data_IF_846683637456
#
_entry.id   IF_846683637456
#
_cell.length_a   1.000
_cell.length_b   1.000
_cell.length_c   1.000
_cell.angle_alpha   90.00
_cell.angle_beta   90.00
_cell.angle_gamma   90.00
#
_symmetry.space_group_name_H-M   'P 1'
#
loop_
_entity.id
_entity.type
_entity.pdbx_description
1 polymer ?
#
# COMPACT_ATOMS: atom_id res chain seq x y z
N UNK A 1 9.17 -2.69 16.26
CA UNK A 1 10.16 -2.43 15.20
C UNK A 1 10.70 -1.29 15.44
N UNK A 2 10.31 -0.56 16.06
CA UNK A 2 11.35 0.80 16.62
C UNK A 2 12.14 0.69 17.69
N UNK A 3 10.94 0.55 19.24
CA UNK A 3 11.20 0.02 20.26
C UNK A 3 13.28 -0.73 20.53
N UNK A 4 13.18 -1.87 20.07
CA UNK A 4 14.77 -2.41 19.77
C UNK A 4 15.88 -1.10 19.93
N UNK A 5 15.64 -0.23 19.06
CA UNK A 5 16.57 0.67 18.61
C UNK A 5 16.67 2.27 19.59
N UNK A 6 15.50 2.03 20.50
CA UNK A 6 15.66 3.09 21.80
C UNK A 6 14.62 4.29 21.54
N UNK A 7 13.56 3.96 20.42
CA UNK A 7 12.44 4.63 20.59
C UNK A 7 11.23 4.33 21.41
N UNK A 8 10.56 5.47 22.08
CA UNK A 8 9.85 5.23 23.14
C UNK A 8 8.42 4.80 22.24
N UNK A 9 7.91 4.55 23.35
CA UNK A 9 6.00 3.40 22.80
C UNK A 9 5.30 5.00 22.06
N UNK A 10 5.71 5.89 22.68
CA UNK A 10 4.70 7.55 22.38
C UNK A 10 5.48 7.79 21.01
N UNK A 11 7.13 7.59 20.58
CA UNK A 11 7.08 7.84 19.49
C UNK A 11 6.89 6.80 18.24
N UNK A 12 6.85 5.15 18.75
CA UNK A 12 6.54 4.53 17.93
C UNK A 12 4.87 4.78 17.54
N UNK A 13 4.18 5.45 18.64
CA UNK A 13 2.53 5.20 18.77
C UNK A 13 2.47 6.65 17.55
N UNK A 14 3.03 7.59 17.36
CA UNK A 14 3.00 8.69 16.86
C UNK A 14 3.15 8.52 14.67
N UNK A 15 4.44 7.40 15.15
CA UNK A 15 4.61 7.34 13.89
C UNK A 15 3.56 6.45 12.90
N UNK A 16 2.95 5.66 13.80
CA UNK A 16 1.59 4.91 13.27
C UNK A 16 0.94 6.03 12.88
N UNK A 17 0.27 6.54 13.89
CA UNK A 17 -0.82 7.95 13.47
C UNK A 17 -0.19 8.53 12.34
N UNK A 18 1.04 9.31 12.19
CA UNK A 18 0.79 10.08 10.97
C UNK A 18 1.28 8.77 9.45
N UNK A 19 0.98 7.65 9.69
CA UNK A 19 0.99 6.77 8.22
C UNK A 19 -0.49 6.88 8.36
N UNK A 20 -1.66 6.97 9.17
CA UNK A 20 -2.92 7.11 9.38
C UNK A 20 -3.47 8.73 9.10
N UNK A 21 -3.14 9.26 9.32
CA UNK A 21 -3.66 10.71 9.03
C UNK A 21 -3.34 11.30 7.83
N UNK A 22 -1.77 11.03 7.80
CA UNK A 22 -1.15 11.89 6.36
C UNK A 22 -2.03 11.15 4.85
N UNK A 23 -2.02 9.37 5.54
CA UNK A 23 -2.51 8.37 4.56
C UNK A 23 -3.96 9.28 4.02
N UNK A 24 -5.13 9.33 5.00
CA UNK A 24 -6.29 9.93 5.15
C UNK A 24 -6.25 11.24 4.07
N UNK A 25 -5.59 12.20 4.69
CA UNK A 25 -5.16 13.15 4.06
C UNK A 25 -5.29 13.06 2.57
N UNK A 26 -4.46 12.46 2.28
CA UNK A 26 -3.64 12.11 0.86
C UNK A 26 -4.89 11.62 0.22
N UNK A 27 -5.14 10.94 0.60
CA UNK A 27 -6.37 9.92 0.02
C UNK A 27 -7.54 10.70 -0.64
N UNK A 28 -8.24 11.68 0.62
CA UNK A 28 -9.15 13.00 0.59
C UNK A 28 -8.70 13.65 -0.94
N UNK A 29 -7.53 13.93 -0.79
CA UNK A 29 -6.93 14.67 -2.06
C UNK A 29 -7.61 14.47 -3.29
N UNK A 30 -6.44 13.22 -3.19
CA UNK A 30 -6.63 12.48 -4.93
C UNK A 30 -7.45 11.94 -4.70
N UNK A 31 -8.26 11.45 -4.17
CA UNK A 31 -9.45 10.18 -4.87
C UNK A 31 -10.25 10.92 -6.02
N UNK A 32 -11.06 12.24 -5.69
CA UNK A 32 -12.16 13.33 -6.30
C UNK A 32 -11.22 13.33 -7.32
N UNK A 33 -9.91 13.61 -7.51
CA UNK A 33 -9.18 14.11 -8.95
C UNK A 33 -9.17 12.99 -9.84
N UNK A 34 -8.40 11.55 -9.38
CA UNK A 34 -8.06 10.47 -9.98
C UNK A 34 -9.65 9.79 -10.41
N UNK A 35 -10.70 9.95 -9.84
CA UNK A 35 -12.51 9.65 -10.49
C UNK A 35 -12.69 10.64 -11.25
N UNK A 36 -12.14 11.87 -11.25
CA UNK A 36 -12.36 12.85 -12.59
C UNK A 36 -11.28 12.49 -13.80
N UNK A 37 -10.42 12.56 -13.19
CA UNK A 37 -9.23 12.22 -14.13
C UNK A 37 -9.36 10.65 -14.96
N UNK A 38 -9.78 9.70 -14.45
CA UNK A 38 -9.83 8.14 -14.60
C UNK A 38 -8.25 7.50 -14.74
N UNK A 39 -7.53 8.49 -14.33
CA UNK A 39 -5.79 7.83 -14.52
C UNK A 39 -5.91 7.01 -13.23
N UNK A 40 -6.46 5.73 -13.26
CA UNK A 40 -6.39 4.79 -12.10
C UNK A 40 -5.43 3.84 -12.64
N UNK A 41 -4.82 3.61 -13.80
CA UNK A 41 -3.34 2.84 -13.98
C UNK A 41 -2.06 3.85 -13.44
N UNK A 42 -1.90 4.95 -14.07
CA UNK A 42 -1.31 5.68 -13.55
C UNK A 42 -1.18 5.78 -12.36
N UNK A 43 -1.84 5.96 -11.47
CA UNK A 43 -2.12 6.20 -10.48
C UNK A 43 -1.27 4.60 -9.47
N UNK A 44 -1.89 3.40 -10.25
CA UNK A 44 -1.81 2.86 -9.58
C UNK A 44 0.25 2.32 -10.00
N UNK A 45 0.15 2.72 -11.06
CA UNK A 45 2.01 2.62 -11.94
C UNK A 45 2.68 3.55 -11.06
N UNK A 46 2.11 4.37 -10.16
CA UNK A 46 3.34 5.59 -9.58
C UNK A 46 3.09 5.15 -7.88
N UNK A 47 2.11 4.80 -7.55
CA UNK A 47 1.88 4.78 -6.05
C UNK A 47 2.85 3.67 -5.74
N UNK A 48 2.32 2.34 -6.39
CA UNK A 48 3.14 0.77 -6.11
C UNK A 48 4.38 0.95 -5.71
N UNK A 49 4.97 1.86 -6.90
CA UNK A 49 6.88 1.71 -6.68
C UNK A 49 7.09 2.43 -5.19
N UNK A 50 6.35 3.66 -4.99
CA UNK A 50 6.65 4.46 -4.02
C UNK A 50 6.64 3.69 -2.43
N UNK A 51 5.58 2.79 -2.56
CA UNK A 51 5.15 2.12 -1.51
C UNK A 51 6.65 0.83 -0.83
N UNK A 52 7.29 0.33 -2.41
CA UNK A 52 7.98 -0.55 -2.18
C UNK A 52 9.17 0.08 -2.03
N UNK A 53 9.50 0.98 -2.74
CA UNK A 53 10.55 2.06 -1.92
C UNK A 53 10.62 2.70 -0.51
N UNK A 54 9.70 2.77 0.01
CA UNK A 54 9.25 3.28 1.35
C UNK A 54 9.75 2.11 2.05
N UNK A 55 8.80 0.95 1.76
CA UNK A 55 9.50 -0.31 2.73
C UNK A 55 10.84 -0.37 2.68
N UNK A 56 11.19 0.00 1.29
CA UNK A 56 12.92 -0.66 1.34
C UNK A 56 14.49 0.00 2.59
N UNK A 57 13.41 1.56 2.00
CA UNK A 57 14.11 2.52 2.53
C UNK A 57 13.91 2.05 4.36
N UNK A 58 12.58 2.00 4.69
CA UNK A 58 12.24 1.48 6.27
C UNK A 58 13.37 0.40 7.25
N UNK A 59 13.37 -0.15 6.18
CA UNK A 59 14.86 -1.46 6.74
C UNK A 59 15.88 -0.73 7.51
N UNK A 60 16.06 0.27 6.98
CA UNK A 60 17.21 1.00 7.80
C UNK A 60 17.20 2.28 8.63
N UNK A 61 15.77 2.68 8.61
CA UNK A 61 15.60 3.89 9.27
C UNK A 61 15.44 3.92 10.82
N UNK A 62 15.08 2.73 11.21
CA UNK A 62 14.89 2.40 12.84
C UNK A 62 16.64 2.53 13.22
N UNK A 63 17.22 2.10 12.55
CA UNK A 63 19.21 1.66 12.80
C UNK A 63 19.55 3.14 12.95
N UNK A 64 19.08 4.40 11.86
CA UNK A 64 19.80 5.46 11.81
C UNK A 64 19.83 6.19 14.25
N UNK A 65 18.45 5.75 14.55
CA UNK A 65 18.51 6.11 16.06
C UNK A 65 17.66 7.49 16.34
N UNK A 66 17.25 7.97 14.91
CA UNK A 66 16.96 9.33 14.41
C UNK A 66 15.49 9.32 13.99
N UNK A 67 14.60 10.05 14.88
CA UNK A 67 12.71 9.82 14.85
C UNK A 67 12.05 10.35 13.40
N UNK A 68 12.67 11.07 12.99
CA UNK A 68 12.62 12.06 11.66
C UNK A 68 12.21 10.98 10.66
N UNK A 69 13.47 10.00 10.47
CA UNK A 69 13.78 9.29 9.33
C UNK A 69 12.31 8.27 9.16
N UNK A 70 12.27 7.77 10.58
CA UNK A 70 10.70 6.42 10.36
C UNK A 70 9.52 7.68 9.87
N UNK A 71 9.58 8.39 10.58
CA UNK A 71 8.13 9.36 10.66
C UNK A 71 7.79 9.82 9.25
N UNK A 72 9.04 10.46 8.47
CA UNK A 72 9.16 10.65 6.90
C UNK A 72 8.76 9.44 6.10
N UNK A 73 9.33 8.70 6.08
CA UNK A 73 8.88 7.39 5.75
C UNK A 73 7.95 6.89 5.96
N UNK A 74 7.34 6.62 7.30
CA UNK A 74 5.71 6.22 7.11
C UNK A 74 4.74 7.17 6.81
N UNK A 75 4.95 8.80 6.99
CA UNK A 75 4.17 8.98 6.15
C UNK A 75 3.48 9.04 4.75
N UNK A 76 5.00 8.93 3.80
CA UNK A 76 5.24 8.60 2.69
C UNK A 76 4.09 7.12 1.82
N UNK A 77 4.82 6.09 2.84
CA UNK A 77 4.08 5.28 2.92
C UNK A 77 2.48 5.29 3.24
N UNK A 78 2.34 5.75 3.93
CA UNK A 78 0.69 5.67 4.37
C UNK A 78 0.17 6.89 3.11
N UNK A 79 0.48 8.10 2.70
CA UNK A 79 -0.07 8.62 1.68
C UNK A 79 -0.29 7.77 0.53
N UNK A 80 0.99 6.89 0.05
CA UNK A 80 1.02 6.44 -0.87
C UNK A 80 -0.32 5.35 -0.49
N UNK A 81 -0.16 4.40 0.19
CA UNK A 81 -1.23 3.01 0.51
C UNK A 81 -2.64 3.57 0.48
N UNK A 82 -2.59 4.90 1.09
CA UNK A 82 -4.56 4.99 1.31
C UNK A 82 -4.71 6.01 -0.01
N UNK A 83 -4.31 6.46 -0.52
CA UNK A 83 -4.43 6.85 -1.69
C UNK A 83 -4.78 5.99 -2.98
N UNK A 84 -3.83 4.83 -2.66
CA UNK A 84 -4.04 3.32 -3.90
C UNK A 84 -5.08 2.76 -3.34
N UNK A 85 -5.54 2.38 -2.76
CA UNK A 85 -6.95 1.90 -1.89
C UNK A 85 -8.43 1.65 -2.28
N UNK A 86 -8.68 3.45 -3.09
CA UNK A 86 -9.71 3.76 -3.74
C UNK A 86 -9.67 3.32 -5.09
N UNK A 87 -8.48 3.54 -5.88
CA UNK A 87 -8.33 3.36 -6.96
C UNK A 87 -7.86 1.79 -7.58
N UNK A 88 -7.49 1.11 -6.22
CA UNK A 88 -7.35 -0.23 -6.47
C UNK A 88 -8.79 -1.13 -6.44
N UNK A 89 -9.90 -0.45 -5.80
CA UNK A 89 -11.15 -0.96 -5.77
C UNK A 89 -11.82 -0.93 -6.90
N UNK A 90 -11.87 0.25 -7.71
CA UNK A 90 -12.39 0.47 -8.49
C UNK A 90 -12.16 0.02 -9.88
N UNK A 91 -10.52 -0.55 -9.79
CA UNK A 91 -10.04 -1.26 -11.31
C UNK A 91 -9.96 -2.99 -11.05
N UNK A 92 -10.69 -3.01 -9.78
CA UNK A 92 -10.89 -4.79 -9.12
C UNK A 92 -12.38 -4.97 -9.80
N UNK A 93 -13.14 -3.71 -9.40
CA UNK A 93 -14.61 -3.80 -9.73
C UNK A 93 -14.80 -3.71 -11.15
N UNK A 94 -14.28 -3.16 -11.75
CA UNK A 94 -14.36 -3.33 -13.54
C UNK A 94 -13.95 -4.19 -14.23
N UNK A 95 -12.56 -4.84 -13.60
CA UNK A 95 -11.91 -5.87 -14.23
C UNK A 95 -12.79 -7.40 -13.91
N UNK A 96 -13.66 -7.04 -12.50
CA UNK A 96 -14.63 -8.37 -12.25
C UNK A 96 -15.72 -8.51 -12.68
N UNK A 97 -16.31 -7.38 -13.77
CA UNK A 97 -17.58 -7.37 -14.47
C UNK A 97 -17.96 -8.61 -15.03
N UNK A 98 -19.29 -9.34 -15.13
CA UNK A 98 -20.41 -8.72 -14.29
C UNK A 98 -20.44 -8.90 -12.82
N UNK A 99 -19.53 -9.47 -12.19
CA UNK A 99 -19.74 -9.78 -10.68
C UNK A 99 -20.04 -8.57 -9.73
N UNK A 100 -21.02 -8.59 -9.02
CA UNK A 100 -21.31 -7.66 -7.91
C UNK A 100 -19.85 -6.74 -7.04
N UNK A 101 -20.15 -5.60 -6.99
CA UNK A 101 -18.92 -4.76 -6.48
C UNK A 101 -18.66 -4.87 -4.78
N UNK A 102 -19.75 -5.56 -4.35
CA UNK A 102 -19.50 -5.83 -2.58
C UNK A 102 -18.73 -7.22 -2.71
N UNK A 103 -19.25 -8.19 -3.67
CA UNK A 103 -18.35 -9.25 -3.42
C UNK A 103 -17.04 -9.43 -3.58
N UNK A 104 -16.76 -8.17 -4.68
CA UNK A 104 -15.40 -7.91 -5.28
C UNK A 104 -14.10 -7.74 -4.27
N UNK A 105 -15.02 -6.21 -3.97
CA UNK A 105 -14.46 -5.74 -2.37
C UNK A 105 -14.27 -5.91 -1.04
N UNK A 106 -15.73 -6.84 -0.80
CA UNK A 106 -15.26 -7.91 0.29
C UNK A 106 -14.47 -8.96 0.39
N UNK A 107 -13.78 -9.78 -0.92
CA UNK A 107 -12.87 -10.58 -1.73
C UNK A 107 -12.03 -9.68 -1.14
N UNK A 108 -11.52 -8.77 -1.54
CA UNK A 108 -10.42 -7.81 -1.35
C UNK A 108 -9.91 -8.04 -0.08
N UNK A 109 -10.61 -7.54 0.60
CA UNK A 109 -10.30 -6.57 1.56
C UNK A 109 -10.32 -8.15 2.94
N UNK A 110 -10.82 -9.34 2.52
CA UNK A 110 -11.05 -10.34 3.12
C UNK A 110 -8.97 -11.05 2.85
N UNK A 111 -9.15 -11.26 1.72
CA UNK A 111 -7.52 -11.15 1.34
C UNK A 111 -6.59 -10.36 1.86
N UNK A 112 -6.99 -9.10 1.60
CA UNK A 112 -5.43 -8.78 2.50
C UNK A 112 -5.39 -8.72 4.20
N UNK A 113 -6.95 -8.78 4.71
CA UNK A 113 -6.44 -8.91 5.84
C UNK A 113 -6.14 -10.63 6.45
N UNK A 114 -6.13 -11.68 5.87
CA UNK A 114 -5.51 -12.57 5.88
C UNK A 114 -4.22 -12.86 5.49
N UNK A 115 -4.09 -11.91 4.27
CA UNK A 115 -2.14 -11.70 4.43
C UNK A 115 -1.76 -10.93 5.64
N UNK A 116 -2.38 -9.86 5.96
CA UNK A 116 -1.85 -9.05 7.38
C UNK A 116 -1.79 -10.28 8.33
N UNK A 117 -2.70 -11.19 8.66
CA UNK A 117 -2.19 -11.90 9.66
C UNK A 117 -1.48 -12.94 9.68
N UNK A 118 -1.34 -13.39 8.35
CA UNK A 118 0.01 -14.06 7.72
C UNK A 118 1.52 -13.32 7.90
N UNK A 119 1.51 -12.05 7.70
CA UNK A 119 2.67 -11.66 7.80
C UNK A 119 2.63 -10.96 9.34
N UNK A 120 1.68 -10.42 10.48
CA UNK A 120 2.13 -10.87 11.63
C UNK A 120 2.82 -12.05 12.45
N UNK A 121 2.36 -13.35 12.18
CA UNK A 121 2.45 -14.40 12.41
C UNK A 121 4.19 -14.74 12.13
N UNK A 122 4.38 -14.42 10.53
CA UNK A 122 5.85 -14.20 10.07
C UNK A 122 6.71 -12.86 10.84
N UNK A 123 6.03 -12.58 10.81
CA UNK A 123 7.02 -11.39 11.78
C UNK A 123 7.77 -11.53 13.05
N UNK A 124 6.49 -12.06 13.48
CA UNK A 124 6.55 -12.72 15.11
C UNK A 124 7.89 -13.63 15.50
N UNK A 125 7.66 -14.94 14.32
CA UNK A 125 8.92 -15.72 14.03
C UNK A 125 9.97 -14.94 13.55
N UNK A 126 10.47 -14.07 13.29
CA UNK A 126 11.31 -13.19 12.70
C UNK A 126 12.16 -12.19 13.41
N UNK A 127 11.48 -12.32 14.70
CA UNK A 127 12.18 -11.36 15.95
C UNK A 127 13.18 -11.73 16.01
N UNK A 128 14.46 -11.38 16.21
CA UNK A 128 15.66 -11.44 16.40
C UNK A 128 15.73 -11.69 18.47
N UNK A 129 16.96 -12.67 18.32
CA UNK A 129 16.75 -13.04 19.75
C UNK A 129 17.32 -12.41 20.96
N UNK A 130 17.05 -12.58 22.22
CA UNK A 130 18.30 -11.30 22.96
C UNK A 130 19.22 -11.41 23.18
N UNK A 131 19.72 -12.34 22.41
CA UNK A 131 21.60 -12.00 22.27
C UNK A 131 21.89 -11.27 21.43
N UNK A 132 20.93 -10.90 20.36
CA UNK A 132 21.22 -9.50 18.72
C UNK A 132 21.47 -8.15 19.73
N UNK A 133 22.28 -7.89 19.21
CA UNK A 133 22.51 -6.29 19.23
C UNK A 133 21.68 -5.61 17.87
N UNK A 134 20.63 -4.54 18.35
CA UNK A 134 19.94 -4.64 19.57
C UNK A 134 19.13 -5.78 19.84
N UNK A 135 18.97 -6.35 20.80
CA UNK A 135 18.11 -7.70 21.67
C UNK A 135 16.89 -7.45 21.00
N UNK A 136 16.10 -8.29 20.59
CA UNK A 136 14.41 -8.57 20.27
C UNK A 136 14.35 -7.19 18.87
N UNK A 137 15.25 -7.12 18.30
CA UNK A 137 15.11 -5.84 16.83
C UNK A 137 14.42 -6.96 16.14
N UNK A 138 13.48 -6.85 15.14
CA UNK A 138 13.07 -6.88 14.42
C UNK A 138 13.40 -6.52 12.46
N UNK A 139 14.60 -6.33 12.60
CA UNK A 139 15.55 -6.11 11.18
C UNK A 139 15.09 -7.35 10.18
N UNK A 140 14.61 -8.65 10.56
CA UNK A 140 14.79 -9.92 9.92
C UNK A 140 13.24 -9.72 8.96
N UNK A 141 12.00 -9.32 9.95
CA UNK A 141 10.92 -8.88 9.75
C UNK A 141 10.69 -7.76 8.69
N UNK A 142 11.21 -6.42 9.02
CA UNK A 142 11.43 -5.32 8.01
C UNK A 142 12.16 -5.82 6.32
N UNK A 143 12.97 -6.73 7.00
CA UNK A 143 13.54 -6.73 4.67
C UNK A 143 12.56 -8.00 4.30
N UNK A 144 11.93 -8.97 5.01
CA UNK A 144 10.47 -9.85 5.05
C UNK A 144 9.78 -8.92 3.61
N UNK A 145 9.04 -8.25 4.54
CA UNK A 145 7.97 -7.22 4.17
C UNK A 145 8.68 -6.35 3.07
N UNK A 146 9.85 -5.69 3.33
CA UNK A 146 10.42 -5.32 2.17
C UNK A 146 11.15 -6.08 0.25
N UNK A 147 11.05 -7.28 0.90
CA UNK A 147 11.47 -8.02 -0.54
C UNK A 147 10.16 -8.46 -0.95
N UNK A 148 8.99 -8.62 -0.01
CA UNK A 148 7.77 -9.09 -0.66
C UNK A 148 6.78 -7.69 -1.11
N UNK A 149 7.12 -6.55 -1.10
CA UNK A 149 6.92 -5.36 -1.45
C UNK A 149 7.29 -5.02 -2.80
N UNK A 150 8.74 -5.02 -2.79
CA UNK A 150 9.21 -4.95 -3.90
C UNK A 150 9.38 -5.88 -5.11
N UNK A 151 9.26 -7.38 -4.62
CA UNK A 151 8.75 -8.48 -5.48
C UNK A 151 6.91 -8.29 -6.60
N UNK A 152 6.19 -7.71 -5.05
CA UNK A 152 5.31 -7.49 -6.20
C UNK A 152 4.87 -5.87 -6.79
N UNK A 153 6.00 -4.96 -6.91
CA UNK A 153 5.86 -3.93 -7.88
C UNK A 153 6.11 -4.35 -9.09
N UNK A 154 6.87 -5.59 -9.84
CA UNK A 154 6.79 -5.59 -11.34
C UNK A 154 5.06 -5.64 -11.57
N UNK A 155 4.62 -6.78 -11.04
CA UNK A 155 3.12 -7.24 -11.19
C UNK A 155 2.23 -6.16 -12.04
N UNK A 156 1.89 -4.70 -10.94
CA UNK A 156 1.30 -3.42 -11.63
C UNK A 156 2.01 -2.62 -12.60
N UNK A 157 3.02 -2.78 -12.81
CA UNK A 157 3.87 -2.79 -13.53
C UNK A 157 3.86 -3.14 -15.12
N UNK A 158 3.15 -4.40 -15.21
CA UNK A 158 2.97 -4.91 -16.41
C UNK A 158 1.45 -4.77 -16.63
N UNK A 159 0.61 -4.20 -15.75
CA UNK A 159 -0.70 -3.86 -16.23
C UNK A 159 -0.86 -3.01 -17.23
N UNK A 160 -1.43 -3.65 -18.85
CA UNK A 160 -1.41 -3.36 -19.50
C UNK A 160 -0.39 -2.58 -20.67
N UNK A 161 0.67 -3.45 -20.63
CA UNK A 161 1.78 -4.06 -21.19
C UNK A 161 1.35 -5.13 -21.71
N UNK A 162 2.08 -5.77 -23.37
CA UNK A 162 2.13 -6.78 -24.07
C UNK A 162 0.42 -6.31 -24.80
N UNK A 163 0.00 -5.64 -25.37
CA UNK A 163 -0.99 -5.44 -26.26
C UNK A 163 -2.24 -5.58 -25.53
N UNK A 164 -2.02 -5.79 -24.38
CA UNK A 164 -3.68 -5.75 -22.99
C UNK A 164 -4.38 -4.79 -23.08
N UNK A 165 -3.81 -3.57 -23.44
CA UNK A 165 -4.36 -2.08 -23.02
C UNK A 165 -5.89 -2.22 -23.22
N UNK A 166 -6.43 -2.83 -24.16
CA UNK A 166 -8.01 -2.67 -24.79
C UNK A 166 -8.77 -3.47 -23.39
N UNK A 167 -8.12 -4.60 -22.66
CA UNK A 167 -8.11 -5.36 -21.36
C UNK A 167 -8.47 -4.55 -20.05
N UNK A 168 -7.99 -3.65 -19.83
CA UNK A 168 -7.89 -2.70 -18.75
C UNK A 168 -7.76 -1.27 -19.46
N UNK A 169 -8.54 -1.36 -20.52
CA UNK A 169 -9.33 -0.14 -21.03
C UNK A 169 -10.85 -0.05 -19.90
N UNK A 170 -10.68 1.16 -19.44
CA UNK A 170 -12.05 1.62 -18.65
C UNK A 170 -13.37 1.41 -19.20
N UNK A 171 -13.77 -0.19 -19.63
CA UNK A 171 -15.29 -0.20 -20.52
C UNK A 171 -16.46 0.67 -20.00
N UNK A 172 -16.65 0.41 -18.53
CA UNK A 172 -17.63 0.49 -17.76
C UNK A 172 -17.81 1.86 -17.50
N UNK A 173 -16.91 2.34 -17.48
CA UNK A 173 -16.60 3.81 -17.12
C UNK A 173 -16.88 4.82 -18.29
N UNK A 174 -16.98 4.01 -19.37
CA UNK A 174 -17.13 4.53 -20.88
C UNK A 174 -18.39 4.42 -21.30
N UNK A 175 -19.52 3.11 -20.44
CA UNK A 175 -20.72 2.62 -20.87
C UNK A 175 -21.66 4.05 -20.13
N UNK A 176 -21.10 3.76 -18.83
CA UNK A 176 -22.07 4.89 -17.96
C UNK A 176 -21.85 6.14 -18.12
N UNK A 177 -21.12 6.30 -18.48
CA UNK A 177 -21.08 8.34 -19.27
C UNK A 177 -21.60 8.51 -21.03
N UNK A 178 -22.11 6.92 -21.55
CA UNK A 178 -22.46 7.05 -22.55
C UNK A 178 -23.64 7.11 -22.57
N UNK A 179 -24.39 5.95 -21.20
CA UNK A 179 -26.00 6.04 -20.52
C UNK A 179 -26.28 7.48 -19.96
N UNK A 180 -25.17 8.30 -19.49
CA UNK A 180 -25.73 9.93 -18.76
C UNK A 180 -25.73 10.93 -20.06
N UNK A 181 -24.84 10.81 -21.16
CA UNK A 181 -24.62 11.50 -21.89
C UNK A 181 -25.97 11.62 -23.40
N UNK A 182 -26.76 10.78 -23.17
CA UNK A 182 -28.05 9.91 -24.27
C UNK A 182 -29.28 10.58 -23.28
N UNK A 183 -29.19 10.50 -21.88
CA UNK A 183 -30.05 11.24 -20.90
C UNK A 183 -30.53 12.74 -21.08
#
# INVERSE_FOLDING_TARGET
MMQPYGFSDEEAGIAGALLIVVGLVASAITSPILDRTKAFLLAIKTAVPVIGLAYLVFIWMPETRNIAGPYVVLAVLGAASFSLVPVALELLIELSHPVSPEVTSTIAWAGGQLLGAIFIIISDALQAPETASPPRNMKNALIFQAVLAVLIVPLPMMLGLFGRSDRVSLRRVRSDQAGTRAA
#
